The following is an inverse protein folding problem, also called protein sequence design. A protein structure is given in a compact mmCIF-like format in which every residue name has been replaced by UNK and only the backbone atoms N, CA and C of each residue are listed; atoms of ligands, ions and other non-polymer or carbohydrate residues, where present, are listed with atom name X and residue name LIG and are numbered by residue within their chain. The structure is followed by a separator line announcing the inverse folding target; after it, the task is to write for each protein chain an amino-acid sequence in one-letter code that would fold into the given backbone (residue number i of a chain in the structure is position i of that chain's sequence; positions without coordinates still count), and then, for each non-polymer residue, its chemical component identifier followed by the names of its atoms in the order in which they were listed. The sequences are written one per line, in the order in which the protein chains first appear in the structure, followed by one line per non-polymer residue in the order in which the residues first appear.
data_IF_036381426081
#
_entry.id   IF_036381426081
#
_cell.length_a   1.000
_cell.length_b   1.000
_cell.length_c   1.000
_cell.angle_alpha   90.00
_cell.angle_beta   90.00
_cell.angle_gamma   90.00
#
_symmetry.space_group_name_H-M   'P 1'
#
loop_
_entity.id
_entity.type
_entity.pdbx_description
1 polymer ?
#
# COMPACT_ATOMS: atom_id res chain seq x y z
N UNK A 1 12.79 87.41 -5.99
CA UNK A 1 11.22 86.80 -5.07
C UNK A 1 10.14 86.58 -6.57
N UNK A 2 9.72 85.80 -7.26
CA UNK A 2 9.41 85.28 -8.40
C UNK A 2 8.12 84.47 -8.05
N UNK A 3 6.63 83.96 -8.00
CA UNK A 3 5.87 83.39 -7.58
C UNK A 3 5.95 82.12 -9.06
N UNK A 4 5.11 81.08 -7.94
CA UNK A 4 5.06 80.09 -9.04
C UNK A 4 3.68 79.49 -10.21
N UNK A 5 4.26 78.79 -11.42
CA UNK A 5 3.32 78.94 -11.93
C UNK A 5 2.18 78.14 -11.41
N UNK A 6 1.34 78.36 -11.88
CA UNK A 6 -0.41 77.19 -11.94
C UNK A 6 -0.10 76.47 -12.88
N UNK A 7 -0.74 74.98 -12.38
CA UNK A 7 -1.11 73.98 -13.95
C UNK A 7 -2.11 73.74 -13.74
N UNK A 8 -2.80 73.84 -15.01
CA UNK A 8 -4.28 73.78 -15.20
C UNK A 8 -4.36 72.39 -15.33
N UNK A 9 -5.10 71.63 -14.56
CA UNK A 9 -5.62 70.22 -14.83
C UNK A 9 -6.49 70.29 -15.85
N UNK A 10 -6.50 69.54 -16.95
CA UNK A 10 -7.42 69.27 -18.44
C UNK A 10 -8.30 68.24 -17.83
N UNK A 11 -9.08 67.87 -17.85
CA UNK A 11 -10.63 67.58 -17.65
C UNK A 11 -10.71 66.98 -18.73
N UNK A 12 -10.61 64.99 -18.89
CA UNK A 12 -11.23 64.42 -20.59
C UNK A 12 -12.55 63.85 -19.81
N UNK A 13 -13.22 63.77 -20.90
CA UNK A 13 -14.83 62.97 -20.41
C UNK A 13 -14.29 61.64 -20.69
N UNK A 14 -15.15 60.85 -19.29
CA UNK A 14 -15.07 59.34 -19.10
C UNK A 14 -16.52 59.08 -20.39
N UNK A 15 -16.04 57.92 -21.72
CA UNK A 15 -16.78 57.43 -22.17
C UNK A 15 -17.36 56.29 -21.77
N UNK A 16 -18.67 56.57 -21.01
CA UNK A 16 -19.63 55.19 -20.34
C UNK A 16 -19.94 53.94 -21.50
N UNK A 17 -19.17 53.22 -21.93
CA UNK A 17 -19.29 51.80 -22.48
C UNK A 17 -20.33 51.06 -21.67
N UNK A 18 -21.55 50.69 -22.29
CA UNK A 18 -22.48 50.11 -21.55
C UNK A 18 -22.02 48.68 -21.94
N UNK A 19 -21.87 47.79 -21.06
CA UNK A 19 -21.05 46.09 -21.23
C UNK A 19 -22.59 45.84 -21.58
N UNK A 20 -22.81 44.56 -22.68
CA UNK A 20 -23.68 43.91 -22.46
C UNK A 20 -23.89 42.56 -21.90
N UNK A 21 -23.94 42.32 -20.62
CA UNK A 21 -23.99 40.90 -20.29
C UNK A 21 -24.90 39.64 -20.87
N UNK A 22 -24.02 39.21 -21.94
CA UNK A 22 -24.14 37.95 -22.07
C UNK A 22 -24.39 36.78 -21.24
N UNK A 23 -25.82 36.32 -20.80
CA UNK A 23 -26.15 35.16 -19.96
C UNK A 23 -25.92 34.09 -20.92
N UNK A 24 -25.00 33.53 -20.72
CA UNK A 24 -24.68 31.91 -20.99
C UNK A 24 -25.30 30.99 -20.05
N UNK A 25 -26.39 30.71 -20.33
CA UNK A 25 -27.33 29.51 -19.79
C UNK A 25 -26.63 28.01 -19.60
N UNK A 26 -25.43 27.79 -18.75
CA UNK A 26 -25.09 26.75 -18.63
C UNK A 26 -26.19 25.94 -17.90
N UNK A 27 -26.49 25.38 -19.46
CA UNK A 27 -27.49 23.64 -19.31
C UNK A 27 -26.48 22.83 -18.03
N UNK A 28 -26.89 22.22 -17.11
CA UNK A 28 -26.12 21.49 -16.50
C UNK A 28 -26.56 20.55 -16.81
N UNK A 29 -25.72 19.72 -17.44
CA UNK A 29 -25.57 18.28 -17.90
C UNK A 29 -26.33 17.49 -16.69
N UNK A 30 -26.83 16.45 -16.92
CA UNK A 30 -27.20 15.38 -15.59
C UNK A 30 -26.02 14.43 -15.23
N UNK A 31 -26.26 14.71 -14.09
CA UNK A 31 -24.80 13.88 -13.19
C UNK A 31 -25.13 12.83 -13.75
N UNK A 32 -23.97 11.55 -14.73
CA UNK A 32 -24.29 10.69 -15.39
C UNK A 32 -24.61 9.82 -13.80
N UNK A 33 -25.65 8.73 -13.59
CA UNK A 33 -26.27 8.23 -12.59
C UNK A 33 -24.78 7.18 -12.46
N UNK A 34 -24.48 7.51 -11.20
CA UNK A 34 -23.57 6.03 -10.55
C UNK A 34 -24.11 5.07 -10.23
N UNK A 35 -23.48 4.05 -11.09
CA UNK A 35 -24.31 2.51 -11.20
C UNK A 35 -23.47 2.15 -10.00
N UNK A 36 -24.55 1.35 -9.30
CA UNK A 36 -24.26 0.95 -7.51
C UNK A 36 -23.36 0.42 -7.81
N UNK A 37 -21.99 0.66 -6.68
CA UNK A 37 -20.81 -0.53 -6.53
C UNK A 37 -21.68 -1.84 -6.13
N UNK A 38 -21.07 -2.39 -7.08
CA UNK A 38 -21.28 -4.03 -6.71
C UNK A 38 -20.25 -4.69 -5.94
N UNK A 39 -20.20 -5.19 -4.55
CA UNK A 39 -19.57 -5.46 -3.65
C UNK A 39 -19.04 -7.17 -4.64
N UNK A 40 -17.05 -7.19 -4.43
CA UNK A 40 -16.63 -8.11 -4.40
C UNK A 40 -17.53 -9.43 -4.25
N UNK A 41 -17.16 -10.47 -4.88
CA UNK A 41 -18.12 -11.95 -4.45
C UNK A 41 -17.19 -13.45 -5.14
N UNK A 42 -17.17 -13.98 -4.52
CA UNK A 42 -16.62 -15.37 -5.00
C UNK A 42 -17.03 -15.59 -6.16
N UNK A 43 -18.26 -15.35 -7.02
CA UNK A 43 -18.12 -15.46 -8.73
C UNK A 43 -18.03 -14.41 -9.72
N UNK A 44 -16.99 -13.58 -8.75
CA UNK A 44 -16.23 -12.79 -9.66
C UNK A 44 -14.93 -13.59 -10.32
N UNK A 45 -14.64 -12.84 -11.27
CA UNK A 45 -13.48 -13.78 -11.99
C UNK A 45 -12.07 -14.20 -10.73
N UNK A 46 -11.53 -15.19 -11.26
CA UNK A 46 -10.80 -15.93 -10.39
C UNK A 46 -9.55 -16.47 -10.94
N UNK A 47 -8.49 -15.97 -10.82
CA UNK A 47 -7.18 -16.12 -11.67
C UNK A 47 -6.36 -17.27 -10.39
N UNK A 48 -6.25 -18.44 -10.83
CA UNK A 48 -5.25 -19.11 -9.56
C UNK A 48 -3.77 -18.86 -10.71
N UNK A 49 -2.48 -18.17 -9.78
CA UNK A 49 -1.38 -18.05 -10.01
C UNK A 49 -0.49 -19.08 -9.31
N UNK A 50 0.76 -19.18 -10.30
CA UNK A 50 1.82 -20.11 -9.10
C UNK A 50 1.95 -21.83 -9.42
N UNK A 51 1.40 -22.11 -9.90
CA UNK A 51 0.76 -23.91 -10.07
C UNK A 51 1.95 -24.65 -11.10
N UNK A 52 2.81 -24.11 -11.66
CA UNK A 52 3.03 -24.93 -12.80
C UNK A 52 4.31 -25.87 -13.21
N UNK A 53 5.47 -25.44 -12.14
CA UNK A 53 6.07 -26.01 -11.69
C UNK A 53 6.85 -26.11 -10.29
N UNK A 54 6.75 -27.05 -9.82
CA UNK A 54 7.85 -28.11 -9.15
C UNK A 54 6.84 -28.48 -7.35
N UNK A 55 5.30 -27.82 -7.84
CA UNK A 55 4.63 -28.63 -6.73
C UNK A 55 4.22 -30.24 -7.05
N UNK A 56 4.22 -30.07 -5.15
CA UNK A 56 4.17 -31.93 -4.98
C UNK A 56 3.12 -32.67 -5.90
N UNK A 57 3.15 -33.76 -6.51
CA UNK A 57 2.39 -34.52 -6.99
C UNK A 57 0.82 -34.71 -6.45
N UNK A 58 0.33 -34.13 -5.30
CA UNK A 58 -0.81 -34.00 -5.02
C UNK A 58 -1.34 -32.86 -4.71
N UNK A 59 -0.56 -31.73 -5.73
CA UNK A 59 -1.28 -30.68 -6.14
C UNK A 59 -1.11 -30.38 -7.91
N UNK A 60 -0.54 -31.50 -8.23
CA UNK A 60 -0.64 -31.89 -9.45
C UNK A 60 -2.05 -32.05 -10.08
N UNK A 61 -3.12 -31.95 -9.09
CA UNK A 61 -4.72 -32.69 -9.33
C UNK A 61 -5.23 -31.22 -9.08
N UNK A 62 -5.94 -30.82 -10.77
CA UNK A 62 -6.56 -29.83 -10.76
C UNK A 62 -7.71 -29.33 -9.73
N UNK A 63 -8.36 -30.37 -9.18
CA UNK A 63 -9.35 -29.92 -8.15
C UNK A 63 -8.74 -29.81 -7.08
N UNK A 64 -7.85 -30.03 -6.45
CA UNK A 64 -7.06 -29.76 -5.37
C UNK A 64 -6.68 -28.17 -5.55
N UNK A 65 -6.42 -28.00 -6.11
CA UNK A 65 -5.78 -26.76 -6.57
C UNK A 65 -7.28 -25.62 -6.49
N UNK A 66 -7.94 -25.32 -7.21
CA UNK A 66 -9.31 -24.91 -7.54
C UNK A 66 -9.99 -24.54 -5.70
N UNK A 67 -10.19 -26.18 -4.99
CA UNK A 67 -10.34 -25.98 -3.65
C UNK A 67 -9.30 -25.52 -2.74
N UNK A 68 -8.34 -25.17 -2.69
CA UNK A 68 -7.57 -24.24 -1.90
C UNK A 68 -7.88 -23.14 -2.18
N UNK A 69 -7.70 -22.61 -4.06
CA UNK A 69 -8.01 -21.29 -4.08
C UNK A 69 -9.04 -20.63 -3.86
N UNK A 70 -10.35 -21.55 -3.76
CA UNK A 70 -11.50 -21.27 -3.35
C UNK A 70 -11.81 -20.45 -1.89
N UNK A 71 -11.18 -21.47 -1.33
CA UNK A 71 -10.93 -21.24 0.17
C UNK A 71 -10.25 -20.37 0.70
N UNK A 72 -8.63 -20.25 0.12
CA UNK A 72 -8.16 -18.58 0.38
C UNK A 72 -9.53 -17.14 -0.15
N UNK A 73 -9.84 -17.26 -1.38
CA UNK A 73 -11.11 -16.45 -2.15
C UNK A 73 -12.17 -15.94 -0.64
N UNK A 74 -12.58 -17.01 -0.36
CA UNK A 74 -13.99 -16.83 0.74
C UNK A 74 -13.14 -16.32 1.87
N UNK A 75 -11.93 -16.53 2.39
CA UNK A 75 -11.81 -15.93 3.39
C UNK A 75 -10.87 -14.81 3.59
N UNK A 76 -10.37 -14.15 2.22
CA UNK A 76 -10.39 -12.82 2.06
C UNK A 76 -11.51 -11.76 1.52
N UNK A 77 -12.51 -12.60 1.39
CA UNK A 77 -14.06 -11.80 0.85
C UNK A 77 -14.66 -11.44 2.78
N UNK A 78 -14.47 -12.63 3.00
CA UNK A 78 -15.21 -13.20 4.50
C UNK A 78 -14.36 -12.06 5.27
N UNK A 79 -13.11 -12.00 5.37
CA UNK A 79 -12.40 -11.48 6.68
C UNK A 79 -12.20 -9.83 6.17
N UNK A 80 -12.25 -9.50 5.20
CA UNK A 80 -11.97 -7.97 5.03
C UNK A 80 -13.24 -7.60 3.91
N UNK A 81 -14.54 -8.06 4.55
CA UNK A 81 -15.76 -7.91 3.77
C UNK A 81 -16.32 -6.16 3.66
N UNK A 82 -15.63 -6.06 5.08
CA UNK A 82 -15.78 -4.27 5.48
C UNK A 82 -15.47 -3.67 4.23
N UNK A 83 -13.71 -3.53 4.36
CA UNK A 83 -12.73 -2.66 3.51
C UNK A 83 -13.07 -2.98 2.31
N UNK A 84 -13.36 -4.20 1.56
CA UNK A 84 -13.52 -4.86 0.91
C UNK A 84 -14.77 -4.34 -0.11
N UNK A 85 -15.65 -4.39 0.47
CA UNK A 85 -17.05 -3.81 0.32
C UNK A 85 -17.22 -2.42 -0.18
N UNK A 86 -16.22 -1.36 -0.02
CA UNK A 86 -16.29 -0.38 -0.65
C UNK A 86 -15.49 0.01 -1.93
N UNK A 87 -15.49 -1.00 -2.40
CA UNK A 87 -14.05 -1.42 -3.71
C UNK A 87 -15.36 -1.95 -4.84
N UNK A 88 -15.74 -1.20 -6.12
CA UNK A 88 -16.08 -1.87 -7.16
C UNK A 88 -15.84 -2.90 -7.64
N UNK A 89 -16.29 -4.12 -7.65
CA UNK A 89 -16.28 -4.91 -8.45
C UNK A 89 -15.69 -5.16 -10.10
N UNK A 90 -16.04 -3.95 -10.56
CA UNK A 90 -15.85 -4.10 -11.48
C UNK A 90 -14.22 -4.22 -11.71
N UNK A 91 -13.53 -4.72 -12.74
CA UNK A 91 -12.37 -4.61 -13.29
C UNK A 91 -11.41 -5.01 -12.06
N UNK A 92 -11.51 -5.74 -10.98
CA UNK A 92 -11.13 -6.22 -10.07
C UNK A 92 -11.16 -8.14 -10.18
N UNK A 93 -9.87 -8.51 -9.52
CA UNK A 93 -9.67 -10.16 -9.87
C UNK A 93 -9.21 -10.51 -8.49
N UNK A 94 -9.71 -11.64 -8.05
CA UNK A 94 -8.59 -12.28 -6.93
C UNK A 94 -7.84 -13.57 -7.32
N UNK A 95 -6.41 -13.33 -7.58
CA UNK A 95 -5.37 -13.66 -7.75
C UNK A 95 -4.93 -14.53 -6.60
N UNK A 96 -4.59 -16.03 -6.27
CA UNK A 96 -3.96 -16.24 -5.61
C UNK A 96 -3.02 -17.06 -6.34
N UNK A 97 -1.45 -16.92 -5.48
CA UNK A 97 -0.08 -16.85 -5.87
C UNK A 97 0.43 -17.98 -5.05
N UNK A 98 0.51 -19.76 -5.20
CA UNK A 98 0.76 -20.68 -4.51
C UNK A 98 2.30 -20.53 -4.52
N UNK A 99 3.44 -20.57 -3.62
CA UNK A 99 4.62 -20.34 -3.89
C UNK A 99 5.09 -21.57 -2.89
N UNK A 100 4.74 -22.25 -2.24
CA UNK A 100 5.56 -23.12 -1.08
C UNK A 100 4.13 -24.44 -0.83
N UNK A 101 4.45 -25.38 -0.95
CA UNK A 101 3.41 -26.46 -0.67
C UNK A 101 4.01 -27.87 -0.53
N UNK A 102 3.26 -28.60 0.33
CA UNK A 102 3.20 -29.60 0.76
C UNK A 102 2.63 -30.90 0.10
N UNK A 103 2.20 -31.97 0.71
CA UNK A 103 0.95 -33.17 0.50
C UNK A 103 -0.27 -32.52 1.70
N UNK A 104 -0.13 -31.54 2.34
CA UNK A 104 -1.29 -31.02 3.57
C UNK A 104 -1.20 -29.37 3.67
N UNK A 105 -0.23 -29.13 3.31
CA UNK A 105 0.05 -27.36 3.54
C UNK A 105 0.24 -26.85 2.11
N UNK A 106 0.07 -25.41 2.36
CA UNK A 106 0.29 -24.65 1.74
C UNK A 106 0.59 -22.68 1.84
N UNK A 107 2.02 -22.47 1.44
CA UNK A 107 1.61 -21.19 1.69
C UNK A 107 1.63 -19.88 0.30
N UNK A 108 1.38 -18.95 0.05
CA UNK A 108 1.31 -18.17 -1.02
C UNK A 108 0.59 -16.21 -0.77
N UNK A 109 0.79 -16.00 -1.83
CA UNK A 109 -0.32 -14.73 -1.42
C UNK A 109 -1.28 -14.94 -2.24
N UNK A 110 -2.22 -14.08 -1.77
CA UNK A 110 -3.64 -13.21 -2.46
C UNK A 110 -3.67 -12.07 -2.75
N UNK A 111 -3.90 -11.55 -3.58
CA UNK A 111 -4.19 -10.26 -4.43
C UNK A 111 -5.06 -10.07 -4.79
N UNK A 112 -6.14 -8.98 -4.32
CA UNK A 112 -6.99 -7.72 -4.75
C UNK A 112 -6.17 -7.33 -5.66
N UNK A 113 -7.21 -7.76 -7.08
CA UNK A 113 -6.21 -6.40 -8.10
C UNK A 113 -6.63 -5.19 -8.51
N UNK A 114 -6.27 -4.11 -8.61
CA UNK A 114 -7.26 -2.62 -9.00
C UNK A 114 -7.16 -2.55 -10.67
N UNK A 115 -8.22 -1.60 -10.78
CA UNK A 115 -8.23 -1.06 -12.15
C UNK A 115 -7.46 -0.31 -12.72
N UNK A 116 -6.75 0.01 -13.81
CA UNK A 116 -5.54 0.99 -13.78
C UNK A 116 -6.74 2.48 -14.01
N UNK A 117 -6.32 2.93 -12.83
CA UNK A 117 -7.23 4.43 -12.57
C UNK A 117 -6.28 4.54 -11.35
N UNK A 118 -6.26 5.99 -11.38
CA UNK A 118 -5.87 6.99 -10.76
C UNK A 118 -6.25 6.70 -9.19
N UNK A 119 -5.51 6.25 -8.30
CA UNK A 119 -5.88 6.40 -6.53
C UNK A 119 -6.43 4.88 -6.14
N UNK A 120 -6.38 3.68 -7.26
CA UNK A 120 -6.98 2.54 -7.01
C UNK A 120 -5.60 1.80 -7.24
N UNK A 121 -5.51 1.26 -6.23
CA UNK A 121 -4.31 0.59 -5.82
C UNK A 121 -4.59 -0.59 -5.33
N UNK A 122 -4.28 -2.23 -5.71
CA UNK A 122 -4.46 -3.69 -5.19
C UNK A 122 -4.20 -4.04 -3.72
N UNK A 123 -4.81 -4.63 -3.33
CA UNK A 123 -4.28 -4.96 -2.00
C UNK A 123 -3.93 -6.59 -2.21
N UNK A 124 -3.07 -6.97 -0.76
CA UNK A 124 -2.64 -8.90 -0.93
C UNK A 124 -1.93 -8.57 0.33
N UNK A 125 -2.37 -10.37 0.75
CA UNK A 125 -1.97 -10.94 2.17
C UNK A 125 -1.03 -12.29 1.55
N UNK A 126 -0.30 -12.48 2.57
CA UNK A 126 0.77 -13.74 3.16
C UNK A 126 -0.86 -14.75 3.04
N UNK A 127 -0.69 -15.67 2.69
CA UNK A 127 -2.04 -16.83 3.56
C UNK A 127 -0.94 -18.22 3.43
N UNK A 128 -1.12 -18.91 4.75
CA UNK A 128 -1.47 -19.93 5.40
C UNK A 128 -2.60 -21.04 5.12
N UNK A 129 -2.60 -22.17 4.56
CA UNK A 129 -3.24 -23.43 4.56
C UNK A 129 -2.84 -24.73 4.90
N UNK A 130 -3.96 -25.35 5.55
CA UNK A 130 -3.57 -27.05 5.80
C UNK A 130 -4.71 -27.62 5.83
N UNK A 131 -4.49 -28.96 4.98
CA UNK A 131 -5.84 -29.46 4.51
C UNK A 131 -6.27 -31.03 5.58
N UNK A 132 -7.23 -30.38 6.23
CA UNK A 132 -7.70 -31.45 7.31
C UNK A 132 -8.77 -32.29 6.18
N UNK A 133 -8.41 -33.64 6.27
CA UNK A 133 -9.33 -34.28 5.32
C UNK A 133 -9.59 -34.38 4.17
N UNK A 134 -10.69 -33.33 3.12
CA UNK A 134 -10.67 -32.71 2.29
C UNK A 134 -11.22 -31.73 2.35
N UNK A 135 -10.65 -30.52 3.34
CA UNK A 135 -11.26 -29.46 3.47
C UNK A 135 -9.89 -28.63 3.87
N UNK A 136 -9.77 -27.81 2.94
CA UNK A 136 -8.73 -26.43 3.62
C UNK A 136 -8.96 -25.56 4.57
N UNK A 137 -8.02 -25.25 5.62
CA UNK A 137 -8.34 -24.51 6.41
C UNK A 137 -7.57 -23.24 6.09
N UNK A 138 -7.50 -22.64 6.09
CA UNK A 138 -6.30 -20.97 5.73
C UNK A 138 -6.61 -19.93 6.79
N UNK A 139 -5.56 -19.42 6.75
CA UNK A 139 -5.31 -17.85 7.39
C UNK A 139 -4.77 -17.15 6.77
N UNK A 140 -5.44 -15.65 7.18
CA UNK A 140 -4.67 -14.66 6.57
C UNK A 140 -3.47 -13.91 7.09
N UNK A 141 -3.00 -13.23 6.56
CA UNK A 141 -1.73 -12.62 7.10
C UNK A 141 -2.53 -11.42 8.22
N UNK A 142 -2.03 -12.06 9.64
CA UNK A 142 -2.55 -11.16 10.75
C UNK A 142 -3.81 -11.57 11.29
N UNK A 143 -4.09 -12.97 11.28
CA UNK A 143 -5.35 -13.87 11.89
C UNK A 143 -4.54 -14.66 12.56
N UNK A 144 -4.97 -15.03 14.10
CA UNK A 144 -4.55 -15.76 14.80
C UNK A 144 -4.53 -17.67 13.92
N UNK A 145 -5.40 -18.05 13.28
CA UNK A 145 -5.21 -18.28 12.04
C UNK A 145 -3.99 -19.45 11.30
N UNK A 146 -3.50 -17.78 10.87
CA UNK A 146 -2.75 -17.89 9.84
C UNK A 146 -1.16 -18.34 11.18
N UNK A 147 -0.80 -17.45 12.04
CA UNK A 147 -0.16 -17.68 13.24
C UNK A 147 -0.32 -19.67 13.62
N UNK A 148 -1.17 -19.58 13.90
CA UNK A 148 -1.56 -21.24 14.16
C UNK A 148 -0.69 -22.38 12.86
N UNK A 149 -1.53 -21.96 11.74
CA UNK A 149 -1.15 -23.00 10.69
C UNK A 149 0.45 -22.99 10.28
N UNK A 150 1.36 -21.47 10.23
CA UNK A 150 2.60 -21.41 10.53
C UNK A 150 3.09 -22.54 11.12
N UNK A 151 3.02 -22.12 12.73
CA UNK A 151 3.74 -22.85 13.41
C UNK A 151 4.14 -24.39 13.54
N UNK A 152 3.30 -24.98 13.27
CA UNK A 152 3.43 -26.64 12.65
C UNK A 152 3.58 -26.41 11.42
N UNK A 153 3.93 -25.79 10.48
CA UNK A 153 3.96 -25.78 9.23
C UNK A 153 5.55 -26.16 9.17
N UNK A 154 6.17 -26.79 7.96
CA UNK A 154 7.44 -26.98 7.20
C UNK A 154 7.67 -26.37 6.28
N UNK A 155 6.88 -25.47 5.73
CA UNK A 155 6.55 -24.41 4.42
C UNK A 155 7.80 -23.99 4.72
N UNK A 156 7.68 -22.88 5.52
CA UNK A 156 9.05 -22.15 5.91
C UNK A 156 10.44 -22.38 6.43
N UNK A 157 11.31 -21.57 6.59
CA UNK A 157 12.28 -21.93 7.83
C UNK A 157 11.93 -21.65 9.16
N UNK A 158 12.52 -21.93 10.48
CA UNK A 158 12.11 -21.68 11.36
C UNK A 158 12.33 -20.56 11.95
N UNK A 159 13.28 -19.61 11.58
CA UNK A 159 13.71 -18.35 11.66
C UNK A 159 12.40 -17.11 11.30
N UNK A 160 12.16 -17.79 9.84
CA UNK A 160 11.02 -17.11 8.82
C UNK A 160 9.63 -17.35 9.63
N UNK A 161 9.45 -18.40 10.18
CA UNK A 161 8.37 -18.27 10.57
C UNK A 161 8.20 -17.88 12.09
N UNK A 162 8.78 -18.41 12.79
CA UNK A 162 9.40 -17.77 14.06
C UNK A 162 8.75 -16.12 13.62
N UNK A 163 9.44 -15.43 12.77
CA UNK A 163 9.24 -14.12 12.88
C UNK A 163 7.77 -13.38 12.23
N UNK A 164 7.48 -14.79 11.20
CA UNK A 164 5.91 -14.32 10.47
C UNK A 164 4.96 -14.47 11.79
N UNK A 165 4.74 -15.64 12.11
CA UNK A 165 3.91 -15.85 13.36
C UNK A 165 4.09 -15.11 14.50
N UNK A 166 5.08 -13.94 14.54
CA UNK A 166 5.21 -13.43 15.80
C UNK A 166 4.35 -12.06 15.60
N UNK A 167 4.70 -11.70 13.92
CA UNK A 167 4.04 -10.56 13.66
C UNK A 167 2.90 -10.04 13.97
N UNK A 168 2.06 -11.52 12.98
CA UNK A 168 0.59 -11.60 13.39
C UNK A 168 0.56 -11.98 14.53
N UNK A 169 0.91 -11.67 15.68
CA UNK A 169 0.13 -11.99 17.10
C UNK A 169 -0.70 -10.55 17.70
N UNK A 170 -1.83 -10.96 17.34
CA UNK A 170 -2.78 -9.33 17.72
C UNK A 170 -2.19 -9.11 19.31
N UNK A 171 -1.91 -9.55 20.33
CA UNK A 171 -1.22 -9.28 21.56
C UNK A 171 -0.42 -8.75 21.33
N UNK A 172 1.15 -8.92 20.42
CA UNK A 172 1.47 -7.96 20.51
C UNK A 172 1.56 -6.44 20.90
N UNK A 173 1.24 -5.86 21.49
CA UNK A 173 1.18 -4.63 21.75
C UNK A 173 2.14 -3.67 21.53
N UNK A 174 2.46 -3.01 20.64
CA UNK A 174 2.79 -1.77 20.26
C UNK A 174 2.07 -0.41 19.79
N UNK A 175 1.64 0.34 20.43
CA UNK A 175 0.77 1.60 20.68
C UNK A 175 1.33 2.10 20.56
N UNK A 176 2.80 2.90 20.23
CA UNK A 176 3.67 3.57 20.24
C UNK A 176 3.61 4.51 19.14
N UNK A 177 3.65 6.07 19.35
CA UNK A 177 4.43 6.81 18.34
C UNK A 177 5.35 6.65 17.73
N UNK A 178 6.43 5.91 17.96
CA UNK A 178 7.69 6.02 17.48
C UNK A 178 7.23 4.70 16.98
N UNK A 179 7.30 4.30 15.63
CA UNK A 179 7.29 3.14 15.07
C UNK A 179 8.39 2.19 15.18
N UNK A 180 9.59 2.71 15.26
CA UNK A 180 10.60 1.71 14.53
C UNK A 180 10.99 1.64 13.30
N UNK A 181 10.35 1.95 12.39
CA UNK A 181 10.77 1.91 11.25
C UNK A 181 11.27 3.22 10.29
N UNK A 182 12.27 3.45 9.58
CA UNK A 182 12.82 4.01 9.01
C UNK A 182 11.93 4.67 7.98
N UNK A 183 12.84 5.23 6.96
CA UNK A 183 12.12 5.58 5.47
C UNK A 183 12.24 4.91 4.67
N UNK A 184 11.92 4.78 3.41
CA UNK A 184 12.31 4.24 2.28
C UNK A 184 13.71 3.87 1.39
N UNK A 185 14.61 4.80 1.85
CA UNK A 185 15.45 5.05 1.30
C UNK A 185 17.04 4.94 2.37
N UNK A 186 18.25 4.91 1.96
CA UNK A 186 19.38 5.01 2.69
C UNK A 186 19.34 5.87 3.79
N UNK A 187 19.54 4.81 5.10
CA UNK A 187 19.24 6.57 6.34
C UNK A 187 21.23 6.93 6.47
N UNK A 188 21.02 8.44 6.06
CA UNK A 188 21.52 9.27 6.07
C UNK A 188 21.63 10.22 4.75
N UNK A 189 20.76 9.71 3.45
CA UNK A 189 20.45 10.33 2.48
C UNK A 189 19.25 10.84 2.79
N UNK A 190 19.04 11.78 1.48
CA UNK A 190 17.48 12.55 1.49
C UNK A 190 16.75 12.21 0.06
N UNK A 191 15.59 12.03 0.20
CA UNK A 191 14.58 12.12 -1.23
C UNK A 191 13.67 12.79 -0.67
N UNK A 192 12.46 13.25 -2.25
CA UNK A 192 11.76 14.05 -1.85
C UNK A 192 10.41 13.61 -1.63
N UNK A 193 9.67 13.92 -0.85
CA UNK A 193 8.37 13.63 -0.52
C UNK A 193 7.72 13.94 -1.56
N UNK A 194 6.84 13.44 -2.55
CA UNK A 194 6.56 13.75 -3.64
C UNK A 194 4.78 13.68 -3.88
N UNK A 195 4.00 12.94 -2.67
CA UNK A 195 3.09 12.69 -1.98
C UNK A 195 2.85 12.68 -0.49
N UNK A 196 2.17 13.32 -0.01
CA UNK A 196 2.17 13.17 1.68
C UNK A 196 1.23 11.70 2.13
N UNK A 197 0.53 11.83 3.24
CA UNK A 197 0.09 10.85 3.80
C UNK A 197 -1.26 10.88 2.92
N UNK A 198 -1.78 9.56 2.83
CA UNK A 198 -3.04 9.00 1.62
C UNK A 198 -3.38 7.75 1.73
N UNK A 199 -3.94 7.08 1.27
CA UNK A 199 -4.89 5.83 1.41
C UNK A 199 -3.42 5.16 0.67
N UNK A 200 -3.70 3.38 0.81
CA UNK A 200 -2.96 2.50 -0.25
C UNK A 200 -3.91 2.70 -1.17
N UNK A 201 -5.01 2.55 -1.20
CA UNK A 201 -5.96 2.98 -2.38
C UNK A 201 -7.02 3.98 -2.42
N UNK A 202 -6.65 5.03 -2.45
CA UNK A 202 -6.96 6.57 -2.74
C UNK A 202 -7.53 6.65 -0.99
N UNK A 203 -8.72 6.06 -0.54
CA UNK A 203 -8.91 6.07 0.52
C UNK A 203 -8.30 5.84 1.89
N UNK A 204 -8.81 6.37 3.03
CA UNK A 204 -8.61 5.92 4.16
C UNK A 204 -8.57 4.49 4.71
N UNK A 205 -7.47 3.96 5.88
CA UNK A 205 -6.34 5.13 6.33
C UNK A 205 -5.43 5.83 5.47
N UNK A 206 -4.89 6.89 5.95
CA UNK A 206 -3.92 7.54 4.97
C UNK A 206 -2.75 6.65 5.46
N UNK A 207 -2.33 5.52 4.86
CA UNK A 207 -0.74 4.69 5.33
C UNK A 207 0.32 5.19 4.42
N UNK A 208 0.00 5.53 3.59
CA UNK A 208 1.21 5.75 2.46
C UNK A 208 2.07 7.26 2.17
N UNK A 209 2.79 7.33 2.15
CA UNK A 209 3.42 8.23 1.28
C UNK A 209 4.60 8.00 -0.23
N UNK A 210 4.13 9.11 -0.55
CA UNK A 210 5.45 8.59 -2.30
C UNK A 210 6.87 9.15 -2.01
N UNK A 211 7.65 8.77 -2.53
CA UNK A 211 8.92 9.27 -2.24
C UNK A 211 9.54 9.42 -3.84
N UNK A 212 10.49 10.52 -4.01
CA UNK A 212 11.20 10.19 -5.66
C UNK A 212 12.51 11.24 -5.75
N UNK A 213 13.14 10.94 -6.49
CA UNK A 213 14.13 11.71 -6.93
C UNK A 213 15.73 10.95 -5.39
N UNK A 214 16.78 11.51 -5.54
CA UNK A 214 17.64 11.39 -4.75
C UNK A 214 18.46 10.28 -5.62
N UNK A 215 19.06 8.97 -5.11
CA UNK A 215 19.45 7.87 -6.24
C UNK A 215 18.40 6.77 -6.38
N UNK A 216 17.34 7.33 -6.36
CA UNK A 216 16.25 6.59 -6.61
C UNK A 216 16.00 5.10 -6.02
N UNK A 217 17.02 4.81 -5.27
CA UNK A 217 16.89 2.77 -4.75
C UNK A 217 15.33 3.25 -3.76
N UNK A 218 15.06 2.26 -3.89
CA UNK A 218 13.97 1.56 -2.55
C UNK A 218 14.95 0.46 -1.95
N UNK A 219 14.97 0.85 -0.47
CA UNK A 219 15.56 -0.21 0.45
C UNK A 219 14.96 -0.48 1.94
N UNK A 220 14.90 -1.46 2.47
CA UNK A 220 13.69 -2.14 3.36
C UNK A 220 14.18 -0.70 4.39
N UNK A 221 13.31 -0.43 4.90
CA UNK A 221 12.87 0.59 6.11
C UNK A 221 13.28 0.14 7.72
N UNK A 222 13.11 -0.90 7.67
CA UNK A 222 13.57 -1.78 8.62
C UNK A 222 13.90 -3.52 8.14
N UNK A 223 14.51 -4.17 9.02
CA UNK A 223 14.63 -5.66 8.92
C UNK A 223 14.05 -6.00 8.77
N UNK A 224 13.68 -7.55 8.98
CA UNK A 224 12.61 -8.44 8.45
C UNK A 224 12.66 -9.44 7.61
N UNK A 225 11.08 -10.17 7.22
CA UNK A 225 11.34 -10.96 5.99
C UNK A 225 10.50 -10.38 4.93
N UNK A 226 11.35 -10.24 4.02
CA UNK A 226 10.84 -9.67 2.55
C UNK A 226 10.49 -10.81 1.59
N UNK A 227 9.22 -10.25 1.41
CA UNK A 227 7.79 -10.70 0.12
C UNK A 227 7.97 -10.23 -0.97
N UNK A 228 8.18 -10.65 -2.21
CA UNK A 228 7.78 -10.26 -3.58
C UNK A 228 6.15 -10.51 -3.65
N UNK A 229 5.59 -9.86 -4.10
CA UNK A 229 4.17 -9.74 -3.73
C UNK A 229 3.53 -10.22 -5.18
N UNK A 230 3.86 -9.49 -5.72
CA UNK A 230 4.35 -9.18 -7.97
C UNK A 230 5.59 -8.33 -8.40
N UNK A 231 5.89 -8.42 -9.57
CA UNK A 231 6.24 -7.55 -9.86
C UNK A 231 6.36 -6.30 -9.34
N UNK A 232 7.53 -6.04 -8.55
CA UNK A 232 7.48 -4.35 -8.26
C UNK A 232 6.82 -3.52 -7.04
N UNK A 233 6.20 -5.04 -6.74
CA UNK A 233 5.64 -4.89 -5.22
C UNK A 233 6.03 -5.86 -4.16
N UNK A 234 7.42 -5.57 -3.44
CA UNK A 234 7.73 -5.95 -2.30
C UNK A 234 7.16 -5.62 -0.74
N UNK A 235 7.18 -6.22 0.27
CA UNK A 235 6.38 -6.60 1.02
C UNK A 235 7.77 -6.76 2.55
N UNK A 236 7.73 -6.34 3.46
CA UNK A 236 8.97 -6.79 4.61
C UNK A 236 7.96 -6.38 6.32
N UNK A 237 7.77 -8.24 6.28
CA UNK A 237 7.11 -7.86 7.87
C UNK A 237 8.40 -7.90 8.56
N UNK A 238 8.39 -7.28 9.70
CA UNK A 238 9.16 -6.83 10.36
C UNK A 238 8.83 -7.47 12.33
N UNK A 239 10.00 -7.43 13.03
CA UNK A 239 9.83 -7.95 14.47
C UNK A 239 9.02 -7.17 15.30
N UNK A 240 8.70 -6.23 14.84
CA UNK A 240 7.76 -5.20 15.86
C UNK A 240 6.41 -5.19 15.95
N UNK A 241 5.82 -5.81 15.00
CA UNK A 241 4.59 -5.86 14.90
C UNK A 241 3.97 -4.65 13.54
N UNK A 242 4.89 -4.65 12.95
CA UNK A 242 4.21 -3.35 11.58
C UNK A 242 4.86 -4.12 10.09
N UNK A 243 4.83 -4.17 9.19
CA UNK A 243 5.11 -4.39 7.95
C UNK A 243 5.18 -3.55 6.67
N UNK A 244 6.12 -2.98 6.31
CA UNK A 244 6.45 -2.29 4.95
C UNK A 244 6.28 -2.86 3.69
N UNK A 245 5.41 -2.31 2.60
CA UNK A 245 4.68 -2.25 1.47
C UNK A 245 5.72 -1.14 0.59
N UNK A 246 6.32 -1.21 -0.67
CA UNK A 246 7.13 -0.70 -1.31
C UNK A 246 6.49 -1.02 -2.69
N UNK A 247 5.90 -0.42 -3.38
CA UNK A 247 4.96 -0.73 -4.94
C UNK A 247 5.71 0.51 -5.90
N UNK A 248 5.21 0.38 -6.87
CA UNK A 248 5.97 0.53 -8.50
C UNK A 248 7.48 0.66 -8.79
N UNK A 249 8.10 -0.54 -7.86
CA UNK A 249 9.38 -0.99 -7.71
C UNK A 249 9.58 -1.25 -9.24
N UNK A 250 11.19 -0.67 -10.18
CA UNK A 250 11.52 -1.02 -11.32
C UNK A 250 13.06 -1.58 -11.03
N UNK A 251 13.44 -2.35 -11.51
CA UNK A 251 15.12 -3.23 -11.06
C UNK A 251 15.02 -3.88 -9.81
N UNK A 252 13.42 -4.42 -9.38
CA UNK A 252 13.75 -4.84 -7.95
C UNK A 252 14.32 -6.57 -8.05
N UNK A 253 14.80 -6.75 -6.87
CA UNK A 253 15.20 -7.90 -6.36
C UNK A 253 14.02 -8.76 -6.15
N UNK A 254 13.54 -10.00 -6.42
CA UNK A 254 12.35 -11.30 -6.34
C UNK A 254 12.97 -11.40 -5.09
N UNK A 255 12.03 -11.67 -3.84
CA UNK A 255 12.51 -12.10 -2.35
C UNK A 255 11.39 -13.01 -2.41
N UNK A 256 11.60 -14.06 -1.98
CA UNK A 256 10.33 -14.85 -1.96
C UNK A 256 10.34 -15.60 -0.44
N UNK A 257 10.93 -14.70 0.62
CA UNK A 257 10.52 -14.94 1.88
C UNK A 257 12.22 -15.31 2.55
N UNK A 258 12.97 -13.78 1.82
CA UNK A 258 14.57 -13.83 2.44
C UNK A 258 14.45 -12.73 3.67
N UNK A 259 15.20 -13.32 4.83
CA UNK A 259 15.55 -12.15 5.66
C UNK A 259 16.84 -11.21 5.17
N UNK A 260 16.26 -9.69 5.33
CA UNK A 260 16.79 -8.90 5.01
C UNK A 260 17.17 -7.86 6.24
N UNK A 261 18.56 -7.10 6.26
CA UNK A 261 18.89 -6.52 7.12
C UNK A 261 17.85 -4.61 6.65
N UNK A 262 17.76 -4.02 7.50
CA UNK A 262 17.64 -2.67 7.33
C UNK A 262 18.68 -2.02 6.25
N UNK A 263 17.71 -1.35 5.41
CA UNK A 263 18.69 -0.58 4.52
C UNK A 263 19.21 -1.66 3.01
N UNK A 264 18.74 -3.03 3.35
CA UNK A 264 18.81 -3.72 1.96
C UNK A 264 18.39 -3.54 0.82
N UNK A 265 18.74 -3.57 -0.37
CA UNK A 265 18.47 -3.16 -1.74
C UNK A 265 17.25 -3.71 -1.63
N UNK A 266 16.09 -3.09 -2.63
CA UNK A 266 14.75 -3.92 -2.97
C UNK A 266 14.62 -3.37 -4.57
N UNK A 267 14.93 -2.21 -4.53
CA UNK A 267 14.89 -2.02 -6.23
C UNK A 267 14.99 -0.48 -6.42
N UNK A 268 14.63 -0.14 -7.52
CA UNK A 268 14.07 1.12 -7.44
C UNK A 268 13.02 1.96 -7.83
N UNK A 269 12.85 3.22 -7.74
CA UNK A 269 11.60 4.17 -7.90
C UNK A 269 11.44 3.54 -9.61
N UNK A 270 9.97 3.22 -9.51
CA UNK A 270 9.35 3.06 -11.23
C UNK A 270 7.91 3.78 -10.93
N UNK A 271 7.50 2.66 -12.16
CA UNK A 271 6.25 2.95 -12.77
C UNK A 271 5.13 1.44 -12.48
N UNK A 272 6.18 0.63 -12.16
CA UNK A 272 5.47 -1.09 -12.05
C UNK A 272 4.11 -1.04 -11.28
N UNK A 273 3.16 -1.76 -12.12
CA UNK A 273 1.58 -1.87 -12.10
C UNK A 273 1.03 -3.25 -12.05
N UNK A 274 1.98 -4.06 -11.11
CA UNK A 274 1.60 -5.63 -11.68
C UNK A 274 0.42 -6.22 -11.59
N UNK A 275 -0.22 -5.39 -10.27
CA UNK A 275 -1.60 -6.22 -9.76
C UNK A 275 -2.44 -5.26 -10.44
N UNK A 276 -2.70 -4.21 -10.72
CA UNK A 276 -3.27 -2.83 -11.13
C UNK A 276 -3.10 -1.30 -10.74
N UNK A 277 -3.61 -0.53 -10.36
CA UNK A 277 -3.45 0.75 -10.34
C UNK A 277 -3.01 1.53 -10.61
N UNK A 278 -2.04 3.36 -10.46
CA UNK A 278 -1.92 3.64 -11.87
C UNK A 278 -0.34 4.43 -10.97
N UNK A 279 0.70 4.70 -11.70
CA UNK A 279 1.81 5.74 -11.41
C UNK A 279 1.76 6.92 -12.48
N UNK A 280 1.80 8.14 -11.75
CA UNK A 280 2.25 9.24 -12.57
C UNK A 280 3.17 9.91 -12.90
N UNK A 281 4.57 8.69 -12.11
CA UNK A 281 5.20 9.34 -12.62
C UNK A 281 6.60 8.36 -11.68
N UNK A 282 7.67 8.34 -12.16
CA UNK A 282 8.55 7.23 -11.07
C UNK A 282 8.56 7.75 -9.59
N UNK A 283 8.47 6.45 -8.91
CA UNK A 283 8.13 7.09 -7.52
C UNK A 283 7.96 6.26 -6.47
N UNK A 284 8.68 5.98 -5.52
CA UNK A 284 8.50 4.50 -4.22
C UNK A 284 6.92 4.79 -3.77
N UNK A 285 5.99 4.17 -3.52
CA UNK A 285 4.73 4.38 -2.85
C UNK A 285 5.11 3.15 -1.72
N UNK A 286 5.33 4.27 -0.28
CA UNK A 286 5.69 3.21 0.44
C UNK A 286 4.51 3.71 1.30
N UNK A 287 4.12 2.53 2.05
CA UNK A 287 2.52 2.20 3.52
C UNK A 287 3.02 1.48 4.36
N UNK A 288 2.46 1.44 5.53
CA UNK A 288 2.87 0.92 6.47
C UNK A 288 1.18 0.17 6.89
N UNK A 289 1.76 -1.01 7.51
CA UNK A 289 0.87 -1.86 7.58
C UNK A 289 0.96 -2.31 9.46
N UNK A 290 0.16 -3.02 9.93
CA UNK A 290 -0.09 -2.99 11.44
C UNK A 290 -0.59 -4.65 12.07
N UNK A 291 0.03 -4.99 12.70
CA UNK A 291 -0.57 -6.29 13.08
C UNK A 291 -0.98 -6.25 14.97
N UNK A 292 -1.27 -5.29 15.45
CA UNK A 292 -1.13 -5.22 17.14
C UNK A 292 -2.70 -4.94 17.05
N UNK A 293 -3.75 -4.42 16.19
CA UNK A 293 -5.01 -3.98 16.29
C UNK A 293 -5.50 -5.82 15.75
N UNK A 294 -6.48 -6.59 17.08
CA UNK A 294 -6.92 -8.12 16.35
C UNK A 294 -8.18 -7.19 15.47
N UNK A 295 -8.75 -6.14 15.94
CA UNK A 295 -9.75 -5.99 14.61
C UNK A 295 -9.33 -5.37 13.12
N UNK A 296 -7.81 -5.58 12.85
CA UNK A 296 -7.05 -4.42 11.58
C UNK A 296 -6.32 -5.31 11.32
N UNK A 297 -5.42 -6.56 11.92
CA UNK A 297 -4.25 -6.79 12.23
C UNK A 297 -3.74 -7.25 10.46
N UNK A 298 -2.66 -7.35 10.39
CA UNK A 298 -2.10 -7.08 8.90
C UNK A 298 -3.05 -6.27 7.80
N UNK A 299 -4.08 -4.98 8.55
CA UNK A 299 -3.97 -3.94 7.66
C UNK A 299 -2.90 -2.77 7.67
N UNK A 300 -3.47 -1.70 6.69
CA UNK A 300 -2.87 -0.34 6.51
C UNK A 300 -3.20 0.51 7.94
N UNK A 301 -2.33 1.60 8.28
CA UNK A 301 -2.08 2.26 9.64
C UNK A 301 -2.30 3.48 9.02
N UNK A 302 -2.84 4.23 9.79
CA UNK A 302 -3.12 5.73 9.75
C UNK A 302 -1.36 6.23 9.89
N UNK A 303 -0.83 7.09 9.20
CA UNK A 303 0.32 7.74 9.55
C UNK A 303 0.60 8.88 10.57
N UNK A 304 -0.77 9.45 10.77
CA UNK A 304 -0.90 10.52 11.88
C UNK A 304 -0.69 10.36 12.80
N UNK A 305 -0.01 11.66 13.45
CA UNK A 305 0.90 11.23 14.61
C UNK A 305 2.01 10.23 14.61
N UNK A 306 2.30 9.17 13.86
CA UNK A 306 3.52 8.55 13.94
C UNK A 306 5.21 8.78 13.18
N UNK A 307 6.17 7.96 13.97
CA UNK A 307 7.29 8.89 13.46
C UNK A 307 8.30 7.22 12.98
N UNK A 308 7.95 7.66 11.38
CA UNK A 308 9.00 6.99 10.85
C UNK A 308 10.36 8.05 10.19
N UNK A 309 11.39 7.35 9.96
CA UNK A 309 12.52 7.44 9.55
C UNK A 309 12.76 8.88 10.50
N UNK A 310 12.34 9.11 11.74
CA UNK A 310 12.69 10.40 12.50
C UNK A 310 11.94 11.68 12.25
N UNK A 311 10.87 11.21 11.39
CA UNK A 311 10.02 12.35 11.19
C UNK A 311 8.42 11.98 11.64
N UNK A 312 7.42 13.17 12.42
CA UNK A 312 6.21 12.80 12.79
C UNK A 312 5.21 13.38 11.45
N UNK A 313 4.33 12.32 11.13
CA UNK A 313 3.72 12.84 9.93
C UNK A 313 2.47 13.10 10.46
N UNK A 314 1.98 14.12 10.05
CA UNK A 314 0.59 14.71 10.30
C UNK A 314 -0.51 14.75 8.83
N UNK A 315 -1.71 14.19 8.79
CA UNK A 315 -2.13 14.02 7.51
C UNK A 315 -2.97 15.53 6.99
N UNK A 316 -3.37 15.36 6.32
CA UNK A 316 -4.61 16.80 5.28
C UNK A 316 -5.30 16.18 4.52
N UNK A 317 -5.50 17.18 3.59
CA UNK A 317 -6.20 16.04 2.43
C UNK A 317 -5.36 15.49 1.62
N UNK A 318 -6.00 13.88 1.13
CA UNK A 318 -5.22 12.55 0.29
C UNK A 318 -3.95 13.13 -0.50
N UNK A 319 -2.54 12.89 -0.22
CA UNK A 319 -1.46 13.20 -0.89
C UNK A 319 -1.28 14.92 -0.33
N UNK A 320 -1.56 15.52 0.54
CA UNK A 320 -1.28 16.89 1.37
C UNK A 320 -0.55 16.35 2.51
N UNK A 321 -0.89 17.24 3.52
CA UNK A 321 -0.59 17.02 5.34
C UNK A 321 1.05 17.66 4.95
N UNK A 322 1.81 16.71 5.87
CA UNK A 322 3.61 17.15 5.83
C UNK A 322 3.97 16.62 7.17
N UNK A 323 4.86 16.16 7.01
CA UNK A 323 5.60 16.16 7.97
C UNK A 323 6.47 16.69 9.10
N UNK A 324 7.07 16.69 10.15
CA UNK A 324 7.74 17.34 10.97
C UNK A 324 8.79 16.75 11.96
N UNK A 325 10.11 17.41 12.18
CA UNK A 325 10.73 17.05 13.19
C UNK A 325 11.40 18.03 13.91
N UNK A 326 11.22 17.87 15.30
CA UNK A 326 11.68 18.57 16.42
C UNK A 326 13.15 19.12 16.20
N UNK A 327 13.41 20.53 15.83
CA UNK A 327 14.33 21.02 15.68
C UNK A 327 15.13 20.94 14.77
N UNK A 328 14.55 20.49 13.51
CA UNK A 328 14.83 21.02 12.13
C UNK A 328 13.60 21.12 11.09
N UNK A 329 12.67 21.14 11.48
CA UNK A 329 11.63 21.61 10.65
C UNK A 329 10.35 21.05 9.86
N UNK A 330 9.96 21.51 8.95
CA UNK A 330 8.73 20.82 8.24
C UNK A 330 8.67 20.62 7.28
N UNK A 331 8.26 19.44 6.51
CA UNK A 331 8.06 18.99 4.88
C UNK A 331 6.70 18.97 4.53
N UNK A 332 6.35 19.58 3.60
CA UNK A 332 6.02 19.35 2.76
C UNK A 332 5.83 18.71 1.54
N UNK A 333 4.44 18.12 1.02
CA UNK A 333 5.08 17.44 -0.58
C UNK A 333 5.92 18.27 -1.22
N UNK A 334 6.46 18.03 -2.65
CA UNK A 334 7.78 18.60 -3.33
C UNK A 334 9.03 19.06 -2.08
N UNK A 335 9.35 18.38 -0.96
CA UNK A 335 10.23 18.75 0.22
C UNK A 335 10.93 17.64 -0.30
N UNK A 336 12.05 17.91 0.39
CA UNK A 336 13.34 16.65 0.79
C UNK A 336 13.08 16.34 2.31
N UNK A 337 13.33 15.37 2.27
CA UNK A 337 13.23 14.77 3.12
C UNK A 337 14.30 13.87 3.79
N UNK A 338 15.19 13.91 5.03
CA UNK A 338 16.18 13.23 5.40
C UNK A 338 16.26 12.41 5.96
N UNK A 339 16.72 10.92 5.77
CA UNK A 339 16.02 9.76 6.33
C UNK A 339 17.08 9.56 8.18
N UNK A 340 16.96 9.77 9.15
CA UNK A 340 17.87 9.79 10.38
C UNK A 340 17.66 8.51 10.68
N UNK A 341 17.03 7.45 9.69
CA UNK A 341 16.77 5.85 10.77
C UNK A 341 15.53 5.89 12.11
N UNK A 342 15.90 5.08 13.22
CA UNK A 342 14.89 5.02 13.39
C UNK A 342 15.56 4.73 15.03
#
# INVERSE_FOLDING_TARGET
MTPPASRRASFLPFAVTAATALLVSATATPAAAQTPTQPLSAADNVEVLGIDEGLPAAFGAAPAKESLADSVIEDVLGLRATELSTLDAQDRDVRVDIREATDGAAFGVAIVTAPEVEGEDPYAWLFAAELDGAVWSVGLEGTEEFSEILADSSLLDTEERETVAASADPNRISAMAYTGVGLPFSIGTSMVMTGGPHGFSGGPPYSSVDFAGGNGQARAARGGYAYSLCDGWTRVIHDNGYSTDYYHLENYQWLPGNNVGTGHYLGTQGNSVCAGGSSTGAHIHFALRGYTDPNAAGWYVALNGLTLGGWTFVEGASYGGYAYRNGVGTVYPGGWMYNYGF
#
